data_IF_687856513629
#
_entry.id   IF_687856513629
#
_cell.length_a   1.000
_cell.length_b   1.000
_cell.length_c   1.000
_cell.angle_alpha   90.00
_cell.angle_beta   90.00
_cell.angle_gamma   90.00
#
_symmetry.space_group_name_H-M   'P 1'
#
loop_
_entity.id
_entity.type
_entity.pdbx_description
1 polymer ?
#
# COMPACT_ATOMS: atom_id res chain seq x y z
N UNK A 1 -0.85 -12.13 8.13
CA UNK A 1 0.06 -12.04 7.21
C UNK A 1 0.53 -13.84 6.82
N UNK A 2 1.02 -14.23 5.75
CA UNK A 2 1.68 -15.26 5.52
C UNK A 2 2.85 -15.62 5.93
N UNK A 3 3.52 -16.44 6.56
CA UNK A 3 4.80 -17.25 6.69
C UNK A 3 5.93 -16.74 5.30
N UNK A 4 5.21 -17.14 4.25
CA UNK A 4 5.96 -16.91 2.79
C UNK A 4 6.32 -15.30 2.40
N UNK A 5 5.53 -14.15 2.95
CA UNK A 5 5.66 -13.19 3.10
C UNK A 5 7.01 -12.55 4.50
N UNK A 6 6.64 -12.91 5.24
CA UNK A 6 7.87 -12.85 6.22
C UNK A 6 8.96 -13.15 6.44
N UNK A 7 9.43 -14.16 5.60
CA UNK A 7 10.37 -14.85 5.20
C UNK A 7 10.81 -14.35 4.30
N UNK A 8 10.40 -13.66 2.88
CA UNK A 8 10.38 -12.70 1.91
C UNK A 8 11.00 -11.48 2.82
N UNK A 9 10.48 -10.80 3.31
CA UNK A 9 10.83 -9.48 3.94
C UNK A 9 12.46 -9.89 4.59
N UNK A 10 12.24 -10.97 5.71
CA UNK A 10 13.60 -11.21 6.40
C UNK A 10 14.62 -11.41 5.66
N UNK A 11 14.24 -12.32 4.90
CA UNK A 11 15.64 -12.23 3.24
C UNK A 11 16.07 -10.89 2.65
N UNK A 12 15.08 -10.14 2.54
CA UNK A 12 15.94 -8.67 1.63
C UNK A 12 16.44 -8.09 3.05
N UNK A 13 16.35 -8.65 4.23
CA UNK A 13 17.02 -7.48 5.59
C UNK A 13 16.32 -6.78 6.13
N UNK A 14 15.34 -7.10 6.06
CA UNK A 14 14.11 -6.14 6.92
C UNK A 14 14.02 -7.12 8.27
N UNK A 15 13.93 -5.80 9.41
CA UNK A 15 13.14 -6.70 10.64
C UNK A 15 11.99 -6.65 10.64
N UNK A 16 11.08 -7.33 11.00
CA UNK A 16 9.76 -7.53 11.06
C UNK A 16 8.77 -8.02 12.26
N UNK A 17 8.07 -7.14 12.79
CA UNK A 17 7.58 -6.91 13.98
C UNK A 17 5.91 -7.57 13.78
N UNK A 18 5.73 -8.41 14.53
CA UNK A 18 4.11 -8.66 13.91
C UNK A 18 3.45 -8.11 15.48
N UNK A 19 2.06 -7.82 14.60
CA UNK A 19 1.22 -7.06 15.36
C UNK A 19 -0.27 -7.61 15.80
N UNK A 20 -0.63 -7.75 16.89
CA UNK A 20 -2.08 -8.42 16.76
C UNK A 20 -3.18 -7.83 15.87
N UNK A 21 -3.93 -8.65 15.13
CA UNK A 21 -4.82 -7.80 14.66
C UNK A 21 -6.11 -7.01 15.01
N UNK A 22 -6.53 -7.51 16.40
CA UNK A 22 -7.64 -7.17 17.04
C UNK A 22 -7.29 -6.53 18.70
N UNK A 23 -7.74 -5.32 18.78
CA UNK A 23 -7.86 -4.51 20.36
C UNK A 23 -9.40 -3.47 20.06
N UNK A 24 -9.66 -2.91 21.10
CA UNK A 24 -10.64 -1.70 20.87
C UNK A 24 -9.41 -0.62 20.19
N UNK A 25 -10.11 0.28 19.78
CA UNK A 25 -9.90 1.20 19.03
C UNK A 25 -9.25 1.59 17.89
N UNK A 26 -8.32 2.32 17.94
CA UNK A 26 -7.05 2.49 17.20
C UNK A 26 -6.68 0.99 16.09
N UNK A 27 -6.26 1.32 15.12
CA UNK A 27 -5.34 0.25 14.15
C UNK A 27 -3.84 0.11 15.11
N UNK A 28 -3.89 -0.71 15.93
CA UNK A 28 -2.94 -1.34 16.33
C UNK A 28 -1.29 -1.53 15.18
N UNK A 29 -1.49 -1.63 14.21
CA UNK A 29 -0.33 -1.64 13.29
C UNK A 29 -0.13 0.05 13.38
N UNK A 30 -1.05 1.02 12.97
CA UNK A 30 -0.69 2.24 13.37
C UNK A 30 0.62 2.75 14.25
N UNK A 31 -0.78 2.58 15.39
CA UNK A 31 0.17 2.93 16.69
C UNK A 31 1.71 2.57 16.62
N UNK A 32 2.41 1.29 16.63
CA UNK A 32 3.57 0.25 16.70
C UNK A 32 4.28 0.55 15.60
N UNK A 33 3.86 1.41 14.16
CA UNK A 33 4.42 2.19 13.38
C UNK A 33 5.18 3.48 14.01
N UNK A 34 3.98 4.33 14.55
CA UNK A 34 4.39 5.50 14.91
C UNK A 34 5.20 5.52 16.51
N UNK A 35 5.18 4.48 17.26
CA UNK A 35 6.54 4.20 18.38
C UNK A 35 7.54 4.14 17.26
N UNK A 36 7.89 3.44 16.53
CA UNK A 36 9.10 2.77 16.00
C UNK A 36 9.93 3.53 15.51
N UNK A 37 8.69 4.43 14.72
CA UNK A 37 9.05 5.82 14.02
C UNK A 37 10.26 6.85 15.18
N UNK A 38 9.64 6.98 16.01
CA UNK A 38 10.59 7.60 17.53
C UNK A 38 11.41 6.66 17.67
N UNK A 39 11.69 5.63 18.33
CA UNK A 39 12.37 4.67 18.37
C UNK A 39 13.84 4.31 18.19
N UNK A 40 13.38 4.25 16.51
CA UNK A 40 14.76 4.38 15.71
C UNK A 40 15.29 5.64 15.23
N UNK A 41 14.30 6.66 15.29
CA UNK A 41 14.72 7.89 14.79
C UNK A 41 14.45 7.79 12.61
N UNK A 42 13.61 7.22 12.46
CA UNK A 42 12.77 6.53 11.33
C UNK A 42 11.96 7.31 10.74
N UNK A 43 11.61 7.25 9.62
CA UNK A 43 10.26 7.69 9.15
C UNK A 43 9.04 6.55 8.63
N UNK A 44 7.99 6.94 8.96
CA UNK A 44 6.86 6.63 8.71
C UNK A 44 5.95 6.66 8.07
N UNK A 45 5.77 6.38 6.28
CA UNK A 45 5.51 6.27 5.26
C UNK A 45 4.07 6.53 4.71
N UNK A 46 3.37 5.94 5.59
CA UNK A 46 2.16 5.77 5.89
C UNK A 46 1.36 5.83 4.58
N UNK A 47 1.17 4.41 4.43
CA UNK A 47 0.63 4.16 2.56
C UNK A 47 -0.83 4.71 2.71
N UNK A 48 -1.28 5.06 3.79
CA UNK A 48 -3.15 5.39 3.99
C UNK A 48 -3.21 7.08 3.67
N UNK A 49 -2.21 7.83 3.90
CA UNK A 49 -2.22 8.93 3.64
C UNK A 49 -1.07 9.75 2.87
N UNK A 50 -0.37 9.16 2.54
CA UNK A 50 0.52 9.52 1.71
C UNK A 50 0.17 9.56 0.03
N UNK A 51 0.03 11.11 -0.48
CA UNK A 51 -0.72 10.93 -1.54
C UNK A 51 0.55 10.08 -3.17
N UNK A 52 1.87 9.80 -2.70
CA UNK A 52 2.66 9.30 -3.06
C UNK A 52 2.00 7.62 -3.61
N UNK A 53 1.08 7.07 -2.72
CA UNK A 53 0.27 5.80 -3.17
C UNK A 53 -0.75 6.12 -4.21
N UNK A 54 -1.09 7.38 -4.01
CA UNK A 54 -2.19 7.34 -5.54
C UNK A 54 -1.79 7.29 -6.36
N UNK A 55 -0.75 8.85 -6.38
CA UNK A 55 0.32 8.92 -7.65
C UNK A 55 0.67 7.92 -8.50
N UNK A 56 1.32 7.25 -7.92
CA UNK A 56 2.01 5.73 -8.35
C UNK A 56 1.09 5.14 -9.26
N UNK A 57 -0.04 4.91 -8.97
CA UNK A 57 -1.22 4.39 -9.79
C UNK A 57 -1.80 5.64 -11.11
N UNK A 58 -1.63 6.39 -10.69
CA UNK A 58 -2.46 7.73 -11.85
C UNK A 58 -0.89 7.68 -12.69
N UNK A 59 0.15 8.03 -12.02
CA UNK A 59 1.44 8.07 -13.20
C UNK A 59 1.60 7.50 -14.18
N UNK A 60 1.31 6.14 -13.60
CA UNK A 60 1.77 5.20 -14.06
C UNK A 60 0.93 3.75 -14.41
N UNK A 61 0.51 3.37 -13.76
CA UNK A 61 -0.03 2.02 -13.65
C UNK A 61 -1.64 1.76 -14.83
N UNK A 62 -2.52 3.43 -14.53
CA UNK A 62 -3.27 3.86 -15.14
C UNK A 62 -2.92 4.14 -17.07
N UNK A 63 -2.14 5.19 -17.01
CA UNK A 63 -1.27 5.33 -18.55
C UNK A 63 -1.19 3.75 -19.00
N UNK A 64 -0.11 3.08 -18.28
CA UNK A 64 0.36 1.48 -19.11
C UNK A 64 -0.88 0.99 -19.54
N UNK A 65 -2.38 0.79 -18.60
CA UNK A 65 -3.34 0.46 -19.15
C UNK A 65 -3.68 0.38 -20.15
N UNK A 66 -3.44 2.24 -20.21
CA UNK A 66 -4.53 2.97 -21.25
C UNK A 66 -3.88 2.43 -23.17
N UNK A 67 -2.44 2.66 -22.77
CA UNK A 67 -1.59 2.54 -23.59
C UNK A 67 -1.70 1.19 -24.09
N UNK A 68 -1.79 0.43 -23.17
CA UNK A 68 -1.61 -1.35 -23.68
C UNK A 68 -3.12 -1.66 -24.43
N UNK A 69 -4.26 -1.03 -23.79
CA UNK A 69 -5.46 -1.09 -24.28
C UNK A 69 -6.31 -0.36 -25.65
N UNK A 70 -4.93 -0.06 -26.19
CA UNK A 70 -5.39 1.69 -27.24
C UNK A 70 -6.45 2.18 -26.76
N UNK A 71 -6.59 2.89 -25.47
CA UNK A 71 -7.37 3.54 -25.04
C UNK A 71 -8.53 3.09 -24.98
N UNK A 72 -9.08 1.97 -25.45
CA UNK A 72 -10.22 0.92 -25.34
C UNK A 72 -10.42 0.44 -23.90
N UNK A 73 -11.32 1.02 -23.00
CA UNK A 73 -11.61 0.07 -21.66
C UNK A 73 -12.94 0.25 -21.29
N UNK A 74 -13.65 -0.70 -21.35
CA UNK A 74 -15.07 -0.77 -21.21
C UNK A 74 -15.54 -1.13 -19.66
N UNK A 75 -14.79 -1.79 -18.42
CA UNK A 75 -15.04 -1.76 -17.58
C UNK A 75 -13.22 -2.40 -16.93
N UNK A 76 -13.19 -1.50 -15.82
CA UNK A 76 -12.11 -1.83 -15.18
C UNK A 76 -12.39 -2.10 -13.90
N UNK A 77 -11.42 -3.75 -13.05
CA UNK A 77 -12.02 -4.25 -11.89
C UNK A 77 -11.01 -4.77 -11.32
N UNK A 78 -11.05 -4.57 -9.71
CA UNK A 78 -9.69 -4.24 -8.95
C UNK A 78 -10.00 -4.62 -7.73
N UNK A 79 -9.38 -5.63 -6.61
CA UNK A 79 -9.46 -5.74 -5.29
C UNK A 79 -9.13 -4.50 -4.35
N UNK A 80 -10.12 -4.00 -3.13
CA UNK A 80 -9.75 -3.01 -2.87
C UNK A 80 -9.31 -3.01 -1.42
N UNK A 81 -7.88 -2.31 -1.36
CA UNK A 81 -7.03 -2.28 0.24
C UNK A 81 -6.82 -0.54 0.67
N UNK A 82 -6.01 -0.12 0.42
CA UNK A 82 -6.08 1.36 0.71
C UNK A 82 -6.82 2.63 -0.25
N UNK A 83 -7.16 2.12 -1.23
CA UNK A 83 -7.53 2.77 -2.42
C UNK A 83 -6.61 3.65 -2.80
N UNK A 84 -5.66 3.50 -2.86
CA UNK A 84 -5.06 3.79 -3.75
C UNK A 84 -4.97 3.75 -5.27
N UNK A 85 -4.96 2.44 -5.78
CA UNK A 85 -5.01 2.15 -6.86
C UNK A 85 -6.82 2.33 -7.40
N UNK A 86 -7.26 1.72 -6.84
CA UNK A 86 -8.73 2.58 -7.60
C UNK A 86 -8.83 4.05 -7.33
N UNK A 87 -8.48 5.02 -6.57
CA UNK A 87 -8.28 6.21 -6.57
C UNK A 87 -7.42 6.85 -8.09
N UNK A 88 -6.41 6.35 -8.27
CA UNK A 88 -5.11 6.62 -9.12
C UNK A 88 -5.86 5.79 -10.51
N UNK A 89 -5.89 4.82 -10.45
CA UNK A 89 -5.57 3.91 -11.66
C UNK A 89 -7.79 4.45 -12.32
N UNK A 90 -8.34 3.79 -11.49
CA UNK A 90 -10.01 3.87 -11.81
C UNK A 90 -10.21 5.66 -12.35
N UNK A 91 -9.43 6.53 -12.21
CA UNK A 91 -9.69 8.34 -12.42
C UNK A 91 -9.57 8.33 -14.13
N UNK A 92 -8.49 7.51 -14.27
CA UNK A 92 -8.59 7.75 -16.17
C UNK A 92 -8.82 6.44 -16.75
N UNK A 93 -9.11 5.92 -16.12
CA UNK A 93 -9.59 4.22 -17.24
C UNK A 93 -10.91 3.75 -16.79
#
# INVERSE_FOLDING_TARGET
MSETKIAALRFLGADVVKVKLEGPGEDLRFVKAKELEKELSGVFLNQFFNEANFRAHYETTAKEIIEQMDGKIDAFVMGIGTRGTIAGGGENV
#
